data_IF_428411037887
#
_entry.id   IF_428411037887
#
_cell.length_a   1.000
_cell.length_b   1.000
_cell.length_c   1.000
_cell.angle_alpha   90.00
_cell.angle_beta   90.00
_cell.angle_gamma   90.00
#
_symmetry.space_group_name_H-M   'P 1'
#
loop_
_entity.id
_entity.type
_entity.pdbx_description
1 polymer ?
#
# COMPACT_ATOMS: atom_id res chain seq x y z
N UNK A 1 21.82 1.66 -11.35
CA UNK A 1 20.84 1.86 -10.25
C UNK A 1 19.24 1.94 -10.17
N UNK A 2 18.19 1.94 -10.85
CA UNK A 2 17.63 2.63 -10.97
C UNK A 2 16.77 1.44 -11.76
N UNK A 3 17.29 0.71 -12.54
CA UNK A 3 17.31 -0.35 -13.06
C UNK A 3 16.97 -2.14 -12.32
N UNK A 4 18.24 -1.72 -11.65
CA UNK A 4 18.45 -2.96 -10.86
C UNK A 4 17.59 -3.33 -9.76
N UNK A 5 17.25 -1.57 -9.30
CA UNK A 5 16.02 -2.26 -7.94
C UNK A 5 14.61 -2.18 -8.77
N UNK A 6 14.45 -2.20 -10.12
CA UNK A 6 13.36 -1.96 -10.71
C UNK A 6 13.01 -3.78 -10.95
N UNK A 7 14.07 -3.96 -11.45
CA UNK A 7 13.71 -5.52 -11.71
C UNK A 7 14.05 -6.24 -10.48
N UNK A 8 14.44 -5.70 -9.47
CA UNK A 8 14.41 -6.61 -7.62
C UNK A 8 12.87 -6.86 -7.37
N UNK A 9 12.60 -5.84 -7.59
CA UNK A 9 10.86 -5.42 -7.25
C UNK A 9 9.82 -6.24 -8.48
N UNK A 10 10.52 -6.12 -9.42
CA UNK A 10 9.29 -7.09 -9.90
C UNK A 10 9.83 -8.35 -10.51
N UNK A 11 10.51 -8.89 -9.73
CA UNK A 11 10.78 -9.96 -9.17
C UNK A 11 10.13 -10.73 -8.51
N UNK A 12 10.04 -9.91 -7.46
CA UNK A 12 8.91 -10.49 -6.09
C UNK A 12 7.56 -11.08 -7.45
N UNK A 13 7.43 -10.64 -7.95
CA UNK A 13 6.18 -11.08 -9.26
C UNK A 13 6.06 -11.91 -9.89
N UNK A 14 7.03 -12.41 -10.10
CA UNK A 14 7.41 -13.31 -11.43
C UNK A 14 7.83 -12.58 -12.21
N UNK A 15 7.56 -11.42 -12.34
CA UNK A 15 8.16 -10.28 -13.81
C UNK A 15 9.58 -10.43 -14.27
N UNK A 16 10.26 -11.15 -13.39
CA UNK A 16 11.67 -10.82 -13.65
C UNK A 16 11.88 -11.33 -15.23
N UNK A 17 12.71 -10.69 -15.89
CA UNK A 17 13.40 -10.65 -17.23
C UNK A 17 14.51 -11.73 -17.01
N UNK A 18 14.46 -12.92 -16.98
CA UNK A 18 15.24 -14.10 -17.28
C UNK A 18 16.20 -14.34 -18.09
N UNK A 19 15.67 -13.50 -19.29
CA UNK A 19 16.47 -13.77 -20.62
C UNK A 19 17.41 -12.76 -20.41
N UNK A 20 17.33 -11.52 -20.50
CA UNK A 20 18.50 -10.31 -20.01
C UNK A 20 19.35 -10.71 -19.12
N UNK A 21 18.75 -10.87 -17.75
CA UNK A 21 19.57 -11.35 -16.72
C UNK A 21 20.65 -11.97 -17.07
N UNK A 22 21.15 -12.83 -17.93
CA UNK A 22 22.00 -14.47 -18.10
C UNK A 22 22.79 -13.62 -19.32
N UNK A 23 22.45 -12.75 -20.14
CA UNK A 23 23.21 -12.20 -20.99
C UNK A 23 24.43 -11.62 -20.75
N UNK A 24 25.75 -11.96 -20.67
CA UNK A 24 26.65 -11.37 -20.47
C UNK A 24 27.74 -11.59 -21.14
N UNK A 25 28.21 -10.95 -21.61
CA UNK A 25 29.35 -10.87 -22.56
C UNK A 25 30.33 -12.26 -22.17
N UNK A 26 30.82 -13.20 -23.11
CA UNK A 26 31.48 -14.32 -22.81
C UNK A 26 32.96 -14.53 -21.73
N UNK A 27 33.41 -13.39 -22.14
CA UNK A 27 34.45 -13.14 -20.67
C UNK A 27 34.16 -13.20 -19.66
N UNK A 28 32.93 -12.74 -19.12
CA UNK A 28 32.56 -12.57 -17.45
C UNK A 28 32.11 -13.97 -17.20
N UNK A 29 31.70 -15.03 -17.61
CA UNK A 29 31.17 -15.92 -16.95
C UNK A 29 31.43 -16.49 -15.33
N UNK A 30 32.03 -15.92 -14.70
CA UNK A 30 32.20 -16.04 -13.21
C UNK A 30 31.02 -15.73 -12.27
N UNK A 31 31.20 -13.85 -12.62
CA UNK A 31 30.08 -12.96 -12.46
C UNK A 31 28.81 -13.23 -12.97
N UNK A 32 28.49 -13.90 -14.09
CA UNK A 32 27.14 -14.13 -14.57
C UNK A 32 26.50 -15.38 -13.56
N UNK A 33 27.47 -16.36 -13.54
CA UNK A 33 26.75 -17.38 -12.36
C UNK A 33 26.43 -16.88 -10.96
N UNK A 34 27.68 -16.14 -10.50
CA UNK A 34 27.40 -15.73 -9.53
C UNK A 34 26.28 -14.37 -9.29
N UNK A 35 25.96 -13.54 -9.87
CA UNK A 35 24.55 -12.95 -10.28
C UNK A 35 23.33 -13.88 -9.95
N UNK A 36 23.21 -15.16 -11.06
CA UNK A 36 21.99 -15.83 -10.95
C UNK A 36 22.52 -16.39 -9.39
N UNK A 37 23.31 -16.72 -8.63
CA UNK A 37 23.25 -17.11 -7.56
C UNK A 37 22.28 -16.32 -6.47
N UNK A 38 23.17 -15.22 -6.54
CA UNK A 38 22.78 -14.13 -5.75
C UNK A 38 21.45 -14.01 -5.51
N UNK A 39 20.88 -13.98 -6.98
CA UNK A 39 19.34 -13.55 -7.33
C UNK A 39 18.44 -14.98 -7.15
N UNK A 40 18.92 -16.05 -6.86
CA UNK A 40 18.31 -17.49 -6.47
C UNK A 40 17.98 -16.79 -4.54
N UNK A 41 19.26 -16.50 -4.09
CA UNK A 41 19.35 -16.32 -2.50
C UNK A 41 18.02 -14.94 -2.38
N UNK A 42 18.28 -14.48 -3.01
CA UNK A 42 17.26 -13.28 -3.05
C UNK A 42 15.50 -13.42 -3.02
N UNK A 43 15.39 -13.82 -3.68
CA UNK A 43 13.87 -14.95 -4.24
C UNK A 43 13.77 -15.71 -3.01
N UNK A 44 14.47 -16.65 -2.19
CA UNK A 44 14.08 -17.47 -0.77
C UNK A 44 14.01 -17.01 0.14
N UNK A 45 14.68 -15.48 0.53
CA UNK A 45 14.56 -14.70 1.64
C UNK A 45 13.66 -13.51 1.03
N UNK A 46 13.18 -13.09 0.05
CA UNK A 46 12.30 -12.17 -0.40
C UNK A 46 11.19 -12.77 0.03
N UNK A 47 10.45 -13.85 -0.88
CA UNK A 47 9.06 -14.23 -1.07
C UNK A 47 8.90 -15.80 0.25
N UNK A 48 10.18 -16.53 0.44
CA UNK A 48 9.87 -17.26 1.04
C UNK A 48 9.87 -17.02 2.37
N UNK A 49 10.71 -16.66 2.50
CA UNK A 49 10.75 -15.99 4.25
C UNK A 49 10.10 -14.77 4.39
N UNK A 50 10.46 -13.82 3.76
CA UNK A 50 9.48 -12.77 4.13
C UNK A 50 7.74 -12.67 4.30
N UNK A 51 7.42 -13.19 2.91
CA UNK A 51 6.13 -12.98 2.40
C UNK A 51 5.51 -13.84 3.55
N UNK A 52 6.22 -14.72 4.49
CA UNK A 52 5.61 -16.08 5.38
C UNK A 52 5.57 -15.40 6.18
N UNK A 53 6.84 -14.56 6.74
CA UNK A 53 6.32 -13.66 7.86
C UNK A 53 6.29 -12.78 8.46
N UNK A 54 5.34 -11.78 6.96
CA UNK A 54 4.36 -10.84 7.08
C UNK A 54 3.13 -11.76 7.23
N UNK A 55 2.99 -12.57 6.36
CA UNK A 55 1.45 -13.27 6.87
C UNK A 55 1.32 -13.91 8.03
N UNK A 56 2.44 -14.48 8.75
CA UNK A 56 2.09 -14.10 10.18
C UNK A 56 2.18 -13.44 11.18
N UNK A 57 3.16 -12.00 10.94
CA UNK A 57 2.78 -11.03 11.69
C UNK A 57 1.29 -10.29 11.29
N UNK A 58 0.70 -10.28 10.06
CA UNK A 58 -0.22 -9.61 9.61
C UNK A 58 -1.58 -10.78 10.41
N UNK A 59 -1.77 -11.96 10.57
CA UNK A 59 -2.54 -12.96 11.16
C UNK A 59 -2.32 -12.81 12.84
N UNK A 60 -1.36 -12.66 13.30
CA UNK A 60 -0.91 -12.34 14.69
C UNK A 60 -1.78 -11.14 15.19
N UNK A 61 -1.37 -9.44 14.24
CA UNK A 61 -2.50 -8.52 14.39
C UNK A 61 -3.35 -8.24 14.48
N UNK A 62 -3.94 -9.09 13.25
CA UNK A 62 -5.74 -9.36 13.33
C UNK A 62 -5.99 -9.70 14.05
N UNK A 63 -5.74 -10.69 14.40
CA UNK A 63 -6.53 -11.77 15.73
C UNK A 63 -6.56 -10.18 17.20
N UNK A 64 -5.23 -10.17 17.38
CA UNK A 64 -5.01 -9.19 18.11
C UNK A 64 -6.18 -7.95 18.32
N UNK A 65 -6.30 -7.48 16.86
CA UNK A 65 -7.26 -6.17 16.92
C UNK A 65 -8.55 -6.50 16.65
N UNK A 66 -9.30 -8.23 16.09
CA UNK A 66 -10.19 -8.56 15.85
C UNK A 66 -11.00 -8.75 17.36
N UNK A 67 -10.03 -9.40 18.05
CA UNK A 67 -10.93 -10.08 19.25
C UNK A 67 -10.78 -8.72 20.33
N UNK A 68 -9.85 -8.40 20.95
CA UNK A 68 -9.89 -7.34 21.63
C UNK A 68 -10.66 -5.72 21.54
N UNK A 69 -10.39 -5.40 20.37
CA UNK A 69 -11.20 -3.84 20.54
C UNK A 69 -11.59 -3.38 18.57
N UNK A 70 -12.43 -4.54 17.94
CA UNK A 70 -12.68 -4.15 16.81
C UNK A 70 -14.13 -4.01 16.91
N UNK A 71 -14.71 -4.61 17.69
CA UNK A 71 -16.19 -3.91 18.21
C UNK A 71 -16.65 -2.32 18.58
N UNK A 72 -15.70 -2.53 19.65
CA UNK A 72 -15.81 -0.96 20.26
C UNK A 72 -15.14 -0.36 19.59
N UNK A 73 -13.90 0.38 18.81
CA UNK A 73 -13.49 0.97 17.96
C UNK A 73 -14.03 1.40 16.53
N UNK A 74 -14.95 0.17 15.71
CA UNK A 74 -15.99 0.63 14.83
C UNK A 74 -16.89 1.15 15.05
N UNK A 75 -17.77 1.05 16.14
CA UNK A 75 -19.06 1.59 17.19
C UNK A 75 -18.26 3.17 17.74
N UNK A 76 -17.29 3.36 18.12
CA UNK A 76 -16.55 4.96 18.10
C UNK A 76 -16.50 5.37 16.83
N UNK A 77 -15.83 4.59 15.67
CA UNK A 77 -15.52 5.65 14.70
C UNK A 77 -16.99 5.74 14.09
N UNK A 78 -18.38 4.72 14.27
CA UNK A 78 -19.10 4.81 13.55
C UNK A 78 -19.52 6.45 14.31
N UNK A 79 -19.72 6.67 15.78
CA UNK A 79 -20.54 7.61 16.21
C UNK A 79 -19.21 8.72 16.03
N UNK A 80 -18.26 8.77 15.72
CA UNK A 80 -17.65 10.06 15.31
C UNK A 80 -17.81 10.43 14.52
N UNK A 81 -18.03 9.78 13.13
CA UNK A 81 -18.77 9.96 11.84
C UNK A 81 -20.15 10.35 11.89
N UNK A 82 -20.96 9.74 12.62
CA UNK A 82 -22.53 10.49 13.15
C UNK A 82 -22.40 12.32 13.53
N UNK A 83 -21.61 12.18 14.40
CA UNK A 83 -21.72 13.30 14.90
C UNK A 83 -20.51 14.45 14.26
N UNK A 84 -19.62 14.24 13.45
CA UNK A 84 -19.30 14.94 12.24
C UNK A 84 -20.37 15.33 11.24
N UNK A 85 -21.05 14.51 10.91
CA UNK A 85 -22.20 14.82 9.90
C UNK A 85 -23.07 15.81 10.59
N UNK A 86 -23.08 15.54 11.72
CA UNK A 86 -24.34 16.35 12.93
C UNK A 86 -24.25 17.62 13.25
N UNK A 87 -22.67 17.86 12.70
CA UNK A 87 -22.12 19.33 14.12
C UNK A 87 -21.81 20.21 12.12
N UNK A 88 -21.36 19.81 10.93
CA UNK A 88 -21.90 20.38 9.77
C UNK A 88 -22.91 19.93 9.30
N UNK A 89 -23.95 20.28 9.94
CA UNK A 89 -25.28 20.60 9.22
C UNK A 89 -25.78 21.65 9.12
N UNK A 90 -25.11 22.86 8.39
CA UNK A 90 -25.00 23.71 7.76
C UNK A 90 -25.07 23.65 6.05
N UNK A 91 -24.27 22.48 6.16
CA UNK A 91 -24.04 21.85 5.07
C UNK A 91 -24.52 20.40 4.35
N UNK A 92 -26.05 20.85 4.21
CA UNK A 92 -27.58 19.77 3.75
C UNK A 92 -27.27 19.36 2.09
N UNK A 93 -26.58 19.86 1.50
CA UNK A 93 -26.65 19.45 -0.24
C UNK A 93 -25.38 18.78 -0.16
N UNK A 94 -25.90 17.32 -1.00
CA UNK A 94 -24.68 16.61 -1.32
C UNK A 94 -23.84 17.39 -2.59
N UNK A 95 -22.38 16.53 -2.35
CA UNK A 95 -21.58 17.45 -3.73
C UNK A 95 -22.32 16.83 -4.70
N UNK A 96 -22.19 17.25 -6.25
CA UNK A 96 -21.61 18.67 -6.27
C UNK A 96 -22.49 20.17 -6.00
N UNK A 97 -23.54 20.00 -5.16
CA UNK A 97 -24.65 21.01 -4.82
C UNK A 97 -23.90 21.75 -3.83
N UNK A 98 -22.80 21.03 -3.12
CA UNK A 98 -22.39 22.03 -1.87
C UNK A 98 -21.54 23.30 -1.99
N UNK A 99 -21.16 23.05 -3.74
CA UNK A 99 -20.45 24.57 -4.12
C UNK A 99 -21.23 25.89 -4.41
N UNK A 100 -22.76 25.13 -4.30
CA UNK A 100 -23.96 26.72 -4.57
C UNK A 100 -24.21 27.34 -2.54
N UNK A 101 -24.01 25.98 -1.81
CA UNK A 101 -24.04 26.61 -0.49
C UNK A 101 -22.74 27.57 -0.53
N UNK A 102 -22.20 27.71 -0.92
CA UNK A 102 -20.78 28.26 -0.57
C UNK A 102 -20.48 29.20 -1.15
N UNK A 103 -20.90 29.69 -2.67
CA UNK A 103 -21.12 31.19 -3.33
C UNK A 103 -22.20 31.43 -3.11
N UNK A 104 -23.28 31.42 -1.96
CA UNK A 104 -24.10 31.95 -1.83
C UNK A 104 -23.84 32.71 0.07
N UNK A 105 -23.28 31.89 0.68
CA UNK A 105 -22.15 32.09 2.21
C UNK A 105 -21.62 33.51 1.06
N UNK A 106 -20.45 33.34 0.77
CA UNK A 106 -19.83 34.12 0.32
C UNK A 106 -20.27 35.47 -0.12
N UNK A 107 -21.60 35.93 -1.30
CA UNK A 107 -21.99 36.49 -1.42
C UNK A 107 -22.89 37.51 -0.54
N UNK A 108 -23.01 37.09 0.65
CA UNK A 108 -23.56 37.17 1.79
C UNK A 108 -22.30 38.09 2.95
N UNK A 109 -21.42 37.39 2.66
CA UNK A 109 -20.63 37.92 3.18
C UNK A 109 -18.99 39.43 3.05
N UNK A 110 -19.79 39.32 1.92
CA UNK A 110 -18.80 40.54 1.03
C UNK A 110 -19.77 41.95 0.96
N UNK A 111 -20.91 42.01 1.76
CA UNK A 111 -21.63 42.70 2.05
C UNK A 111 -21.58 43.53 3.14
#
# INVERSE_FOLDING_TARGET
FSKAWQLMFWALFDQADMENFGKTHPRYKITSETGKFLFAIYLIFAVVVGINMLIAMMNNSFEYVAEDKRCLNWKMSRTAMWLEFTDKADFWLPPPYNILHYLIYFVMHIK
#
